data_IF_628906360133
#
_entry.id   IF_628906360133
#
_cell.length_a   1.000
_cell.length_b   1.000
_cell.length_c   1.000
_cell.angle_alpha   90.00
_cell.angle_beta   90.00
_cell.angle_gamma   90.00
#
_symmetry.space_group_name_H-M   'P 1'
#
loop_
_entity.id
_entity.type
_entity.pdbx_description
1 polymer ?
#
# COMPACT_ATOMS: atom_id res chain seq x y z
N UNK A 1 -3.58 7.74 -5.75
CA UNK A 1 -3.79 7.88 -4.11
C UNK A 1 -2.74 8.29 -3.10
N UNK A 2 -2.56 7.99 -1.93
CA UNK A 2 -1.40 8.03 -0.98
C UNK A 2 -1.62 6.32 -0.26
N UNK A 3 -0.61 5.98 -0.06
CA UNK A 3 -0.46 5.06 0.99
C UNK A 3 0.01 5.58 2.48
N UNK A 4 0.08 4.57 3.44
CA UNK A 4 0.89 5.37 4.56
C UNK A 4 2.39 4.67 4.91
N UNK A 5 2.65 3.88 3.58
CA UNK A 5 3.97 2.72 3.63
C UNK A 5 4.80 3.72 2.27
N UNK A 6 4.52 4.54 1.28
CA UNK A 6 4.58 4.71 -0.03
C UNK A 6 5.01 3.53 -1.06
N UNK A 7 4.39 2.60 -0.98
CA UNK A 7 4.27 1.34 -1.23
C UNK A 7 2.50 1.18 -1.57
N UNK A 8 2.45 1.02 -3.07
CA UNK A 8 0.60 0.34 -3.83
C UNK A 8 0.27 -0.65 -3.22
N UNK A 9 -1.00 -0.81 -2.97
CA UNK A 9 -2.11 -2.18 -2.59
C UNK A 9 -2.35 -2.57 -4.14
N UNK A 10 -2.33 -3.80 -4.06
CA UNK A 10 -2.57 -4.46 -4.96
C UNK A 10 -3.11 -6.28 -4.88
N UNK A 11 -4.45 -6.74 -5.09
CA UNK A 11 -4.85 -7.96 -4.98
C UNK A 11 -5.93 -7.59 -4.55
N UNK A 12 -6.95 -8.54 -3.98
CA UNK A 12 -8.07 -9.07 -3.50
C UNK A 12 -8.43 -8.40 -2.52
N UNK A 13 -9.62 -7.44 -2.21
CA UNK A 13 -9.60 -6.53 -0.91
C UNK A 13 -9.85 -7.93 0.16
N UNK A 14 -9.30 -7.98 1.69
CA UNK A 14 -9.32 -8.64 2.58
C UNK A 14 -10.95 -8.62 3.24
N UNK A 15 -10.86 -9.34 3.45
CA UNK A 15 -12.94 -9.54 4.32
C UNK A 15 -13.79 -9.51 2.80
N UNK A 16 -13.36 -9.05 1.59
CA UNK A 16 -14.63 -8.52 0.52
C UNK A 16 -14.25 -9.42 -0.42
N UNK A 17 -14.78 -10.85 -1.06
CA UNK A 17 -14.81 -11.38 -1.94
C UNK A 17 -15.33 -10.71 -3.27
N UNK A 18 -13.79 -11.17 -4.51
CA UNK A 18 -14.60 -10.11 -6.08
C UNK A 18 -14.18 -9.17 -5.48
N UNK A 19 -13.84 -8.05 -4.60
CA UNK A 19 -13.45 -6.88 -4.70
C UNK A 19 -11.75 -6.76 -5.01
N UNK A 20 -11.61 -5.96 -5.71
CA UNK A 20 -9.67 -5.59 -6.04
C UNK A 20 -9.40 -4.69 -5.61
N UNK A 21 -8.24 -4.31 -5.69
CA UNK A 21 -7.42 -2.64 -5.07
C UNK A 21 -6.44 -2.82 -6.20
N UNK A 22 -6.06 -1.89 -6.76
CA UNK A 22 -4.80 -1.54 -7.75
C UNK A 22 -4.76 0.38 -7.38
N UNK A 23 -3.86 0.77 -6.10
CA UNK A 23 -3.81 2.08 -5.93
C UNK A 23 -2.61 1.89 -4.91
N UNK A 24 -2.35 3.58 -5.11
CA UNK A 24 -1.59 3.47 -3.95
C UNK A 24 -0.15 3.67 -4.55
N UNK A 25 0.26 4.67 -5.65
CA UNK A 25 1.35 4.71 -6.88
C UNK A 25 1.69 6.04 -6.57
N UNK A 26 1.91 6.65 -5.30
CA UNK A 26 2.25 7.97 -5.60
C UNK A 26 3.26 8.85 -6.30
N UNK A 27 2.75 9.27 -7.37
CA UNK A 27 3.35 9.63 -8.33
C UNK A 27 4.56 9.86 -8.93
N UNK A 28 5.45 9.12 -8.48
CA UNK A 28 6.15 8.27 -9.22
C UNK A 28 6.53 6.77 -9.36
N UNK A 29 5.44 6.04 -8.54
CA UNK A 29 4.85 5.00 -8.84
C UNK A 29 4.21 4.44 -10.15
N UNK A 30 3.97 5.53 -11.21
CA UNK A 30 3.36 5.66 -12.40
C UNK A 30 4.06 4.21 -13.33
N UNK A 31 5.02 4.01 -13.51
CA UNK A 31 6.02 2.78 -14.30
C UNK A 31 5.10 1.47 -13.57
N UNK A 32 4.89 1.27 -12.46
CA UNK A 32 4.66 -0.07 -11.55
C UNK A 32 3.22 -0.80 -11.87
N UNK A 33 2.42 0.87 -12.65
CA UNK A 33 0.85 0.26 -12.31
C UNK A 33 0.70 -0.77 -13.60
N UNK A 34 1.32 -0.83 -14.75
CA UNK A 34 0.83 -1.10 -16.05
C UNK A 34 1.59 -3.14 -15.43
N UNK A 35 2.65 -3.46 -14.45
CA UNK A 35 2.88 -4.55 -14.15
C UNK A 35 1.85 -5.48 -13.26
N UNK A 36 1.32 -4.46 -12.49
CA UNK A 36 0.78 -4.82 -11.53
C UNK A 36 -1.08 -4.65 -11.88
N UNK A 37 -1.27 -3.97 -13.13
CA UNK A 37 -2.58 -4.32 -13.83
C UNK A 37 -2.71 -5.75 -14.30
N UNK A 38 -1.68 -5.70 -15.27
CA UNK A 38 -1.63 -7.36 -15.70
C UNK A 38 -1.99 -8.64 -14.57
N UNK A 39 -0.94 -8.50 -13.15
CA UNK A 39 -0.82 -9.36 -12.76
C UNK A 39 -2.24 -9.56 -11.89
N UNK A 40 -2.81 -7.97 -11.97
CA UNK A 40 -4.40 -8.33 -11.34
C UNK A 40 -4.99 -8.89 -11.83
N UNK A 41 -4.92 -8.74 -12.88
CA UNK A 41 -5.95 -9.21 -14.25
C UNK A 41 -5.67 -10.96 -14.48
N UNK A 42 -4.94 -11.43 -14.26
CA UNK A 42 -4.88 -12.77 -14.41
C UNK A 42 -5.01 -13.56 -13.18
N UNK A 43 -5.26 -13.04 -12.06
CA UNK A 43 -5.82 -12.69 -10.68
C UNK A 43 -7.46 -13.20 -10.79
N UNK A 44 -8.15 -12.12 -11.56
CA UNK A 44 -9.07 -11.94 -11.87
C UNK A 44 -9.61 -13.11 -13.00
N UNK A 45 -8.92 -13.28 -13.84
CA UNK A 45 -9.47 -14.24 -14.67
C UNK A 45 -8.56 -15.80 -14.64
N UNK A 46 -8.56 -16.02 -13.34
CA UNK A 46 -8.09 -17.26 -12.77
C UNK A 46 -6.71 -18.35 -13.20
N UNK A 47 -6.03 -17.34 -14.18
CA UNK A 47 -4.77 -17.76 -14.14
C UNK A 47 -3.78 -17.82 -13.52
N UNK A 48 -3.65 -17.01 -12.72
CA UNK A 48 -2.65 -17.50 -11.35
C UNK A 48 -3.90 -17.59 -10.03
N UNK A 49 -3.39 -18.07 -8.31
CA UNK A 49 -3.87 -17.62 -7.88
C UNK A 49 -2.87 -16.84 -6.35
N UNK A 50 -1.70 -16.89 -6.99
CA UNK A 50 -0.50 -15.94 -6.47
C UNK A 50 -0.22 -14.58 -6.47
N UNK A 51 -0.55 -13.49 -6.42
CA UNK A 51 -0.43 -12.23 -7.31
C UNK A 51 0.60 -12.00 -6.59
N UNK A 52 1.74 -12.51 -5.26
CA UNK A 52 3.02 -12.43 -4.88
C UNK A 52 3.79 -13.19 -5.99
N UNK A 53 3.45 -14.09 -6.32
CA UNK A 53 4.65 -14.61 -7.99
C UNK A 53 5.18 -13.37 -8.95
N UNK A 54 3.91 -12.59 -9.22
CA UNK A 54 3.63 -11.29 -10.35
C UNK A 54 4.67 -9.93 -9.64
N UNK A 55 4.54 -9.61 -8.49
CA UNK A 55 4.52 -8.38 -7.90
C UNK A 55 5.29 -8.54 -6.72
N UNK A 56 5.69 -7.89 -6.52
CA UNK A 56 7.08 -7.89 -5.12
C UNK A 56 6.30 -7.64 -3.63
N UNK A 57 6.48 -8.69 -3.29
CA UNK A 57 5.62 -8.91 -2.34
C UNK A 57 4.99 -8.43 -0.95
N UNK A 58 5.91 -6.38 -0.80
CA UNK A 58 5.36 -5.79 -0.24
C UNK A 58 4.14 -4.57 -0.83
N UNK A 59 4.20 -5.03 -1.61
CA UNK A 59 2.49 -4.61 -2.97
C UNK A 59 1.46 -5.29 -2.69
N UNK A 60 1.24 -6.18 -2.12
CA UNK A 60 0.66 -7.33 -1.81
C UNK A 60 -0.56 -6.94 -0.59
N UNK A 61 -1.93 -6.21 -1.01
CA UNK A 61 -2.22 -6.49 -0.10
C UNK A 61 -2.96 -7.35 0.65
N UNK A 62 -2.84 -6.93 2.50
CA UNK A 62 -2.99 -7.48 3.17
C UNK A 62 -4.04 -6.95 4.77
N UNK A 63 -4.74 -7.43 5.04
CA UNK A 63 -5.48 -7.70 6.22
C UNK A 63 -4.72 -6.60 7.24
N UNK A 64 -3.72 -6.65 7.23
CA UNK A 64 -2.49 -6.23 8.09
C UNK A 64 -1.81 -4.51 7.94
N UNK A 65 -1.60 -4.64 7.10
CA UNK A 65 -1.11 -3.28 6.04
C UNK A 65 -2.69 -2.42 5.42
N UNK A 66 -3.63 -2.98 5.91
CA UNK A 66 -5.04 -2.03 5.46
C UNK A 66 -5.31 -1.60 6.98
N UNK A 67 -5.08 -2.34 7.45
CA UNK A 67 -5.40 -1.68 9.11
C UNK A 67 -4.52 -1.03 9.90
N UNK A 68 -3.26 -1.06 9.33
CA UNK A 68 -2.16 -0.12 10.12
C UNK A 68 -2.69 1.26 10.51
N UNK A 69 -2.28 1.47 11.46
CA UNK A 69 -1.98 3.77 11.73
C UNK A 69 -0.74 4.02 11.71
N UNK A 70 0.20 2.96 11.47
CA UNK A 70 1.41 3.30 11.33
C UNK A 70 1.38 4.32 10.06
N UNK A 71 2.18 5.15 9.99
CA UNK A 71 2.52 5.96 8.64
C UNK A 71 4.21 6.05 8.79
N UNK A 72 5.00 5.51 8.14
CA UNK A 72 6.68 5.47 7.77
C UNK A 72 7.11 6.91 7.33
N UNK A 73 6.36 7.69 6.83
CA UNK A 73 6.30 8.87 5.96
C UNK A 73 6.04 10.00 7.47
N UNK A 74 5.34 9.82 8.05
CA UNK A 74 5.18 10.96 9.47
C UNK A 74 5.92 10.49 10.26
N UNK A 75 6.32 9.38 10.50
CA UNK A 75 7.82 8.87 11.30
C UNK A 75 8.82 9.61 10.92
N UNK A 76 8.79 9.51 9.60
CA UNK A 76 10.27 9.86 9.06
C UNK A 76 10.13 11.37 9.46
N UNK A 77 9.02 12.23 8.93
CA UNK A 77 9.20 13.47 9.24
C UNK A 77 9.38 14.25 10.73
N UNK A 78 8.78 13.24 11.53
CA UNK A 78 8.59 13.52 12.87
C UNK A 78 10.26 13.66 13.06
N UNK A 79 11.24 12.41 13.06
CA UNK A 79 12.15 12.36 13.63
C UNK A 79 13.31 13.57 12.85
N UNK A 80 13.07 13.83 11.91
CA UNK A 80 14.05 15.26 11.61
C UNK A 80 13.38 16.35 11.69
N UNK A 81 12.18 16.66 12.15
CA UNK A 81 11.65 17.95 13.16
C UNK A 81 11.62 18.13 14.65
N UNK A 82 12.47 16.97 14.98
CA UNK A 82 12.37 17.01 17.06
C UNK A 82 10.95 17.90 16.87
N UNK A 83 9.93 17.23 16.42
CA UNK A 83 8.49 17.58 17.02
C UNK A 83 8.27 17.47 18.72
N UNK A 84 9.30 16.66 19.31
CA UNK A 84 8.77 16.42 20.77
C UNK A 84 8.77 17.67 21.87
N UNK A 85 9.48 18.49 21.44
CA UNK A 85 8.79 19.65 21.81
C UNK A 85 7.91 20.97 21.93
N UNK A 86 6.94 19.93 20.77
CA UNK A 86 5.69 20.68 20.35
C UNK A 86 4.25 20.39 21.05
N UNK A 87 3.87 18.52 21.43
CA UNK A 87 2.72 18.39 22.05
C UNK A 87 2.90 18.63 23.42
N UNK A 88 3.91 19.39 24.62
CA UNK A 88 3.58 19.57 25.29
C UNK A 88 3.03 21.38 25.65
N UNK A 89 2.77 21.86 24.70
CA UNK A 89 2.40 23.42 24.53
C UNK A 89 0.95 23.50 24.43
N UNK A 90 0.38 22.72 24.01
CA UNK A 90 -1.00 22.31 23.95
C UNK A 90 -1.78 21.83 24.81
N UNK A 91 -2.30 22.10 26.22
CA UNK A 91 -2.95 21.72 26.71
C UNK A 91 -2.63 22.81 27.94
#
# INVERSE_FOLDING_TARGET
>A
GYSSDLLPFVGELPDQSNGYVIAGFHGHGMPRILLCARALADVILGRTKNIEELIPEPYVITKSRLETKENCILKHMSAHLNLLEIEERIV
#
